data_IF_247030638364
#
_entry.id   IF_247030638364
#
_cell.length_a   1.000
_cell.length_b   1.000
_cell.length_c   1.000
_cell.angle_alpha   90.00
_cell.angle_beta   90.00
_cell.angle_gamma   90.00
#
_symmetry.space_group_name_H-M   'P 1'
#
loop_
_entity.id
_entity.type
_entity.pdbx_description
1 polymer ?
#
# COMPACT_ATOMS: atom_id res chain seq x y z
N UNK A 1 3.78 18.08 -1.66
CA UNK A 1 3.49 16.66 -1.93
C UNK A 1 4.78 15.46 -1.66
N UNK A 2 3.83 14.49 -0.72
CA UNK A 2 5.04 13.55 -0.72
C UNK A 2 4.74 12.29 -1.98
N UNK A 3 6.13 12.35 -2.42
CA UNK A 3 6.51 11.29 -2.83
C UNK A 3 7.32 10.05 -2.43
N UNK A 4 7.17 8.65 -3.14
CA UNK A 4 6.84 7.54 -2.54
C UNK A 4 8.31 7.65 -2.13
N UNK A 5 9.56 7.99 -2.65
CA UNK A 5 11.08 8.06 -1.99
C UNK A 5 11.11 8.75 -0.55
N UNK A 6 10.02 9.45 -0.14
CA UNK A 6 9.70 10.34 0.70
C UNK A 6 9.52 9.20 1.80
N UNK A 7 8.51 8.64 1.67
CA UNK A 7 7.74 7.39 2.76
C UNK A 7 8.83 6.60 2.53
N UNK A 8 9.36 6.16 1.86
CA UNK A 8 10.16 4.87 1.93
C UNK A 8 11.28 5.38 3.20
N UNK A 9 11.47 6.59 3.07
CA UNK A 9 13.01 7.62 3.69
C UNK A 9 12.00 7.90 5.00
N UNK A 10 11.50 8.01 5.22
CA UNK A 10 9.94 8.26 6.69
C UNK A 10 10.06 6.70 7.11
N UNK A 11 9.99 5.88 6.67
CA UNK A 11 9.98 4.84 6.84
C UNK A 11 10.93 3.77 7.34
N UNK A 12 12.18 4.12 6.91
CA UNK A 12 13.31 3.90 7.12
C UNK A 12 14.35 4.54 8.60
N UNK A 13 13.78 5.97 8.46
CA UNK A 13 14.10 6.26 9.42
C UNK A 13 13.21 6.21 10.79
N UNK A 14 12.26 5.82 10.64
CA UNK A 14 11.20 5.32 11.80
C UNK A 14 11.80 3.98 12.24
N UNK A 15 12.27 2.89 11.09
CA UNK A 15 12.96 1.44 11.65
C UNK A 15 14.02 2.26 12.22
N UNK A 16 15.08 2.86 11.57
CA UNK A 16 16.13 3.24 12.70
C UNK A 16 16.26 4.20 13.97
N UNK A 17 15.48 4.48 13.85
CA UNK A 17 14.70 5.50 15.11
C UNK A 17 14.45 4.35 16.35
N UNK A 18 13.38 3.59 16.07
CA UNK A 18 13.28 2.12 16.93
C UNK A 18 14.09 1.30 17.29
N UNK A 19 14.85 0.66 16.41
CA UNK A 19 16.23 -0.17 16.57
C UNK A 19 17.00 0.23 17.07
N UNK A 20 17.29 1.90 16.65
CA UNK A 20 18.54 2.77 17.34
C UNK A 20 18.61 3.20 18.89
N UNK A 21 17.15 3.62 18.98
CA UNK A 21 16.79 3.42 20.65
C UNK A 21 16.83 2.50 21.50
N UNK A 22 16.81 1.41 20.58
CA UNK A 22 16.46 -0.58 21.06
C UNK A 22 18.17 -0.51 21.50
N UNK A 23 19.00 -0.65 20.24
CA UNK A 23 20.54 -0.66 20.26
C UNK A 23 20.97 -0.10 21.61
N UNK A 24 20.86 1.57 21.68
CA UNK A 24 21.56 2.67 22.84
C UNK A 24 21.16 1.96 24.25
N UNK A 25 19.76 1.36 24.19
CA UNK A 25 19.21 0.78 25.83
C UNK A 25 20.12 -0.67 25.83
N UNK A 26 20.20 -1.48 24.90
CA UNK A 26 21.53 -2.61 25.63
C UNK A 26 22.46 -2.09 25.37
N UNK A 27 23.04 -1.14 24.86
CA UNK A 27 24.55 -0.80 25.00
C UNK A 27 24.41 -0.31 26.45
N UNK A 28 23.33 0.88 26.90
CA UNK A 28 23.25 0.98 27.92
C UNK A 28 23.71 -0.41 29.55
N UNK A 29 22.41 -1.04 29.26
CA UNK A 29 22.68 -2.22 29.84
C UNK A 29 23.68 -2.98 30.33
N UNK A 30 23.99 -3.45 28.78
CA UNK A 30 25.83 -4.16 29.15
C UNK A 30 26.50 -3.45 29.35
N UNK A 31 26.72 -2.09 29.92
CA UNK A 31 27.93 -1.00 30.81
C UNK A 31 27.19 -1.30 32.24
N UNK A 32 26.49 -1.22 32.92
CA UNK A 32 25.53 -1.88 34.25
C UNK A 32 26.41 -3.48 34.10
N UNK A 33 26.04 -4.54 33.35
CA UNK A 33 26.70 -5.66 33.30
C UNK A 33 28.25 -6.23 32.29
N UNK A 34 28.96 -6.14 33.39
CA UNK A 34 30.42 -6.14 33.06
C UNK A 34 30.71 -7.02 31.73
N UNK A 35 31.18 -6.86 30.67
CA UNK A 35 31.69 -7.31 29.70
C UNK A 35 31.35 -6.87 27.85
N UNK A 36 31.71 -5.69 27.57
CA UNK A 36 32.17 -5.47 26.14
C UNK A 36 32.01 -6.08 25.14
N UNK A 37 32.08 -7.77 25.25
CA UNK A 37 32.27 -8.67 24.45
C UNK A 37 31.01 -9.12 23.93
N UNK A 38 30.12 -9.26 25.59
CA UNK A 38 28.61 -9.92 25.80
C UNK A 38 27.50 -9.02 24.96
N UNK A 39 27.80 -7.31 24.43
CA UNK A 39 27.36 -6.33 23.65
C UNK A 39 27.18 -6.51 22.65
N UNK A 40 28.29 -7.18 21.74
CA UNK A 40 28.41 -7.54 20.34
C UNK A 40 27.56 -8.14 19.71
N UNK A 41 26.51 -9.16 20.23
CA UNK A 41 25.74 -10.14 19.69
C UNK A 41 24.19 -9.48 19.80
N UNK A 42 23.57 -8.53 20.59
CA UNK A 42 22.70 -7.59 20.28
C UNK A 42 23.05 -6.48 19.26
N UNK A 43 23.83 -5.97 19.50
CA UNK A 43 23.85 -4.79 18.28
C UNK A 43 24.08 -5.30 16.92
N UNK A 44 25.27 -6.24 16.58
CA UNK A 44 24.83 -7.19 15.23
C UNK A 44 23.26 -7.58 15.15
N UNK A 45 22.52 -7.75 16.18
CA UNK A 45 21.45 -8.44 16.20
C UNK A 45 20.39 -7.42 15.57
N UNK A 46 20.27 -6.17 16.20
CA UNK A 46 19.75 -5.36 15.88
C UNK A 46 19.94 -4.16 14.20
N UNK A 47 21.17 -4.37 13.92
CA UNK A 47 21.02 -3.99 13.30
C UNK A 47 20.86 -5.08 11.64
N UNK A 48 21.32 -6.24 12.03
CA UNK A 48 20.52 -6.97 10.70
C UNK A 48 18.97 -7.22 10.82
N UNK A 49 17.98 -6.85 12.08
CA UNK A 49 16.75 -7.10 12.18
C UNK A 49 16.29 -5.55 11.01
N UNK A 50 17.10 -4.45 11.22
CA UNK A 50 17.27 -3.33 11.01
C UNK A 50 16.87 -3.46 9.35
N UNK A 51 18.10 -4.12 8.92
CA UNK A 51 18.17 -4.32 7.40
C UNK A 51 17.30 -5.15 6.70
N UNK A 52 16.52 -6.20 7.32
CA UNK A 52 15.92 -7.71 7.05
C UNK A 52 15.05 -6.82 7.51
N UNK A 53 13.56 -6.01 8.29
CA UNK A 53 12.61 -5.51 8.43
C UNK A 53 12.48 -4.12 7.18
N UNK A 54 13.84 -3.04 6.63
CA UNK A 54 13.47 -2.85 5.35
C UNK A 54 13.51 -3.48 4.22
N UNK A 55 14.13 -4.59 4.09
CA UNK A 55 14.10 -5.04 2.76
C UNK A 55 12.38 -6.01 2.59
N UNK A 56 12.38 -6.32 3.99
CA UNK A 56 10.98 -7.06 3.70
C UNK A 56 10.04 -5.91 3.97
N UNK A 57 9.94 -4.67 4.10
CA UNK A 57 8.71 -3.55 3.49
C UNK A 57 8.90 -3.53 1.83
N UNK A 58 10.45 -3.09 1.62
CA UNK A 58 10.21 -3.45 -0.25
C UNK A 58 9.85 -4.23 -0.80
N UNK A 59 9.65 -5.54 0.34
CA UNK A 59 9.15 -6.54 -0.83
C UNK A 59 7.61 -6.79 -0.85
N UNK A 60 7.34 -5.99 0.27
CA UNK A 60 5.55 -6.57 0.35
C UNK A 60 5.60 -4.92 -0.52
N UNK A 61 6.00 -3.98 -1.16
CA UNK A 61 5.52 -2.97 -1.73
C UNK A 61 5.58 -3.49 -3.44
N UNK A 62 6.39 -4.18 -3.78
CA UNK A 62 6.92 -4.85 -4.84
C UNK A 62 5.68 -5.91 -5.35
N UNK A 63 5.59 -7.11 -3.85
CA UNK A 63 4.73 -8.13 -4.05
C UNK A 63 2.87 -7.52 -4.48
N UNK A 64 2.34 -5.95 -3.71
CA UNK A 64 1.38 -5.94 -3.81
C UNK A 64 1.42 -4.93 -5.04
N UNK A 65 2.02 -4.35 -6.06
CA UNK A 65 2.12 -3.66 -7.32
C UNK A 65 1.99 -4.56 -7.97
N UNK A 66 2.92 -6.09 -8.13
CA UNK A 66 2.57 -7.02 -9.03
C UNK A 66 1.28 -7.28 -9.10
N UNK A 67 0.31 -7.98 -7.61
CA UNK A 67 -0.93 -8.65 -7.88
C UNK A 67 -1.65 -7.53 -8.32
N UNK A 68 -1.61 -6.18 -7.85
CA UNK A 68 -2.49 -5.03 -8.46
C UNK A 68 -2.55 -5.11 -9.78
N UNK A 69 -0.94 -5.40 -10.78
CA UNK A 69 -1.04 -5.41 -12.14
C UNK A 69 -1.79 -6.82 -12.85
N UNK A 70 -1.52 -7.71 -11.82
CA UNK A 70 -1.98 -9.02 -12.41
C UNK A 70 -3.68 -8.82 -12.32
N UNK A 71 -3.83 -8.13 -11.58
CA UNK A 71 -5.57 -8.10 -10.95
C UNK A 71 -6.32 -7.38 -12.50
N UNK A 72 -5.61 -6.22 -12.88
CA UNK A 72 -6.17 -5.25 -13.51
C UNK A 72 -6.01 -5.84 -15.18
N UNK A 73 -4.52 -6.98 -15.35
CA UNK A 73 -4.36 -7.73 -16.42
C UNK A 73 -5.42 -8.53 -16.97
N UNK A 74 -6.82 -8.86 -16.12
CA UNK A 74 -7.54 -10.03 -16.17
C UNK A 74 -8.59 -9.38 -16.16
N UNK A 75 -9.82 -10.03 -17.62
CA UNK A 75 -11.06 -9.81 -17.75
C UNK A 75 -11.59 -10.33 -16.08
N UNK A 76 -13.43 -9.00 -16.29
CA UNK A 76 -13.50 -8.08 -16.89
C UNK A 76 -12.84 -6.87 -16.51
N UNK A 77 -12.00 -7.16 -15.45
CA UNK A 77 -11.19 -5.91 -14.83
C UNK A 77 -9.89 -4.70 -16.15
N UNK A 78 -9.45 -6.10 -16.77
CA UNK A 78 -8.58 -4.76 -17.67
C UNK A 78 -9.58 -3.82 -18.73
N UNK A 79 -10.73 -3.67 -18.60
CA UNK A 79 -11.44 -2.50 -19.23
C UNK A 79 -11.15 -1.31 -18.51
N UNK A 80 -11.01 -1.42 -17.38
CA UNK A 80 -10.76 -0.33 -16.07
C UNK A 80 -9.50 0.02 -16.52
N UNK A 81 -8.13 -0.95 -16.83
CA UNK A 81 -6.79 -0.43 -17.12
C UNK A 81 -6.79 0.11 -18.07
N UNK A 82 -7.65 -0.39 -19.26
CA UNK A 82 -7.34 0.31 -21.29
C UNK A 82 -8.28 1.36 -20.91
N UNK A 83 -9.00 1.90 -19.75
CA UNK A 83 -10.04 3.73 -19.69
C UNK A 83 -9.31 4.54 -18.97
N UNK A 84 -7.87 4.12 -18.42
CA UNK A 84 -7.67 5.00 -17.09
C UNK A 84 -6.66 5.92 -18.06
N UNK A 85 -6.93 6.87 -17.70
CA UNK A 85 -6.40 8.81 -18.47
C UNK A 85 -5.03 8.77 -17.39
N UNK A 86 -5.42 8.42 -15.91
CA UNK A 86 -4.35 8.67 -14.82
C UNK A 86 -4.04 8.44 -13.86
N UNK A 87 -3.15 7.71 -13.52
CA UNK A 87 -2.63 7.06 -12.73
C UNK A 87 -2.03 7.97 -11.43
N UNK A 88 -2.72 8.28 -10.05
CA UNK A 88 -2.44 9.02 -9.04
C UNK A 88 -1.85 7.81 -8.01
N UNK A 89 -0.49 8.22 -7.08
CA UNK A 89 -0.46 7.56 -5.69
C UNK A 89 -1.17 8.97 -4.51
N UNK A 90 -1.50 7.97 -4.03
CA UNK A 90 -2.93 8.82 -2.44
C UNK A 90 -1.42 8.44 -1.55
N UNK A 91 -1.54 9.30 -0.31
CA UNK A 91 -1.01 9.12 0.82
C UNK A 91 -1.80 9.66 1.90
N UNK A 92 -2.56 8.50 2.59
CA UNK A 92 -3.13 8.92 4.03
C UNK A 92 -2.30 9.39 5.16
N UNK A 93 -0.83 8.84 5.04
CA UNK A 93 -0.18 9.58 5.62
C UNK A 93 1.54 9.46 5.62
N UNK A 94 2.27 10.54 6.20
CA UNK A 94 3.76 10.07 6.25
C UNK A 94 4.33 8.97 6.26
N UNK A 95 3.62 7.66 7.00
CA UNK A 95 4.53 6.77 6.87
C UNK A 95 3.54 5.58 6.29
N UNK A 96 2.23 5.71 5.62
CA UNK A 96 1.58 5.06 4.50
C UNK A 96 2.11 4.32 3.08
N UNK A 97 1.92 3.13 2.88
CA UNK A 97 2.21 3.10 1.16
C UNK A 97 1.34 3.58 0.76
N UNK A 98 2.17 4.26 -0.66
CA UNK A 98 0.98 4.77 -1.67
C UNK A 98 -0.33 4.08 -1.85
N UNK A 99 -1.37 4.20 -2.22
CA UNK A 99 -2.64 3.78 -3.03
C UNK A 99 -2.55 4.34 -4.60
N UNK A 100 -2.55 3.28 -5.23
CA UNK A 100 -2.47 3.13 -6.50
C UNK A 100 -4.13 3.45 -6.33
N UNK A 101 -4.31 4.60 -7.31
CA UNK A 101 -5.74 5.05 -7.62
C UNK A 101 -5.61 5.45 -9.32
N UNK A 102 -6.53 4.90 -9.86
CA UNK A 102 -7.01 5.27 -11.23
C UNK A 102 -7.42 6.24 -11.64
N UNK A 103 -7.66 6.90 -12.15
CA UNK A 103 -8.65 7.78 -13.28
C UNK A 103 -8.88 7.05 -14.12
N UNK A 104 -10.09 6.63 -14.29
CA UNK A 104 -10.99 6.22 -15.44
C UNK A 104 -11.55 7.49 -16.28
N UNK A 105 -12.34 7.58 -17.67
CA UNK A 105 -13.08 8.41 -18.19
C UNK A 105 -14.42 7.09 -18.81
N UNK A 106 -15.29 7.52 -18.42
CA UNK A 106 -16.97 6.91 -18.53
C UNK A 106 -17.70 8.05 -19.47
N UNK A 107 -18.52 8.22 -20.53
CA UNK A 107 -19.29 8.58 -21.18
C UNK A 107 -18.97 10.08 -20.64
N UNK A 108 -18.03 10.91 -20.59
CA UNK A 108 -17.61 12.29 -19.93
C UNK A 108 -17.11 12.58 -19.04
N UNK A 109 -17.85 11.45 -17.70
CA UNK A 109 -17.65 11.48 -16.31
C UNK A 109 -16.36 10.74 -15.94
N UNK A 110 -15.64 11.38 -15.02
CA UNK A 110 -14.58 10.79 -14.31
C UNK A 110 -14.84 10.13 -13.12
N UNK A 111 -14.27 9.02 -13.09
CA UNK A 111 -14.20 8.00 -12.01
C UNK A 111 -12.75 7.57 -11.01
N UNK A 112 -12.83 7.52 -10.12
CA UNK A 112 -11.89 7.19 -9.34
C UNK A 112 -11.74 5.30 -9.08
N UNK A 113 -10.65 5.18 -9.18
CA UNK A 113 -10.96 3.48 -8.58
C UNK A 113 -9.98 3.05 -7.93
N UNK A 114 -10.09 2.53 -6.82
CA UNK A 114 -9.13 1.67 -5.87
C UNK A 114 -9.15 0.52 -5.66
N UNK A 115 -8.00 -0.32 -5.52
CA UNK A 115 -7.45 -2.08 -5.42
C UNK A 115 -7.23 -1.72 -4.06
N UNK A 116 -8.34 -2.78 -3.12
CA UNK A 116 -8.17 -3.41 -2.11
C UNK A 116 -7.67 -5.29 -2.12
N UNK A 117 -6.73 -5.28 -1.62
CA UNK A 117 -6.74 -6.74 -1.69
C UNK A 117 -6.03 -7.36 -0.14
N UNK A 118 -6.84 -8.37 0.21
CA UNK A 118 -6.51 -9.43 1.17
C UNK A 118 -5.62 -9.01 2.13
N UNK A 119 -4.46 -9.27 1.32
CA UNK A 119 -2.84 -9.06 2.13
C UNK A 119 -2.96 -8.35 3.33
N UNK A 120 -3.26 -7.30 3.42
CA UNK A 120 -2.89 -6.06 4.56
C UNK A 120 -3.89 -6.24 5.79
N UNK A 121 -5.16 -7.28 5.84
CA UNK A 121 -5.91 -7.40 6.63
C UNK A 121 -6.54 -6.28 7.57
N UNK A 122 -7.13 -5.36 6.20
CA UNK A 122 -7.67 -3.84 6.14
C UNK A 122 -9.36 -4.72 6.80
N UNK A 123 -9.98 -4.27 7.62
CA UNK A 123 -11.62 -4.25 7.60
C UNK A 123 -12.39 -4.94 6.32
N UNK A 124 -11.84 -4.15 5.23
CA UNK A 124 -12.76 -4.22 4.17
C UNK A 124 -11.49 -4.69 3.02
N UNK A 125 -11.33 -6.02 2.62
CA UNK A 125 -10.31 -6.09 2.24
C UNK A 125 -10.91 -7.25 0.77
N UNK A 126 -10.53 -7.47 -0.39
CA UNK A 126 -10.68 -7.66 -1.29
C UNK A 126 -12.24 -7.30 -2.40
N UNK A 127 -11.90 -5.38 -2.26
CA UNK A 127 -12.72 -4.64 -2.93
C UNK A 127 -12.45 -3.85 -3.77
N UNK A 128 -13.01 -3.68 -4.79
CA UNK A 128 -12.96 -2.33 -5.43
C UNK A 128 -13.66 -1.11 -5.27
N UNK A 129 -13.11 -0.18 -4.77
CA UNK A 129 -13.99 1.10 -4.67
C UNK A 129 -13.80 2.35 -5.54
N UNK A 130 -14.81 2.30 -6.51
CA UNK A 130 -15.42 3.39 -7.28
C UNK A 130 -15.97 4.49 -6.91
N UNK A 131 -15.62 5.71 -7.30
CA UNK A 131 -16.08 7.17 -6.87
C UNK A 131 -15.61 8.07 -7.88
N UNK A 132 -17.55 8.55 -8.21
CA UNK A 132 -17.37 8.94 -9.03
C UNK A 132 -16.84 10.73 -9.26
N UNK A 133 -15.90 10.98 -9.79
CA UNK A 133 -15.16 12.45 -8.87
C UNK A 133 -16.21 13.18 -10.04
N UNK A 134 -16.82 13.59 -10.88
CA UNK A 134 -18.03 14.29 -11.66
C UNK A 134 -18.58 15.18 -11.09
N UNK A 135 -19.25 14.06 -9.63
CA UNK A 135 -20.26 15.12 -8.31
C UNK A 135 -19.58 14.71 -7.31
N UNK A 136 -20.21 16.33 -6.79
CA UNK A 136 -19.35 16.86 -5.25
C UNK A 136 -19.86 16.20 -4.32
N UNK A 137 -20.57 15.22 -4.42
CA UNK A 137 -21.03 14.40 -3.04
C UNK A 137 -21.21 12.86 -3.43
N UNK A 138 -20.77 12.35 -4.32
CA UNK A 138 -20.74 10.61 -4.81
C UNK A 138 -19.87 9.79 -3.14
N UNK A 139 -21.21 9.07 -2.74
CA UNK A 139 -20.91 8.08 -2.27
C UNK A 139 -19.69 6.94 -2.90
N UNK A 140 -18.61 6.36 -2.18
CA UNK A 140 -17.91 5.83 -2.63
C UNK A 140 -18.70 4.12 -3.21
N UNK A 141 -18.80 3.63 -4.22
CA UNK A 141 -19.42 2.24 -4.49
C UNK A 141 -18.21 1.52 -3.80
N UNK A 142 -18.45 0.06 -3.20
CA UNK A 142 -17.58 -0.71 -2.98
C UNK A 142 -18.23 -2.09 -3.75
N UNK A 143 -17.36 -2.61 -4.85
CA UNK A 143 -17.31 -3.70 -5.82
C UNK A 143 -16.52 -5.04 -4.44
N UNK A 144 -17.01 -5.48 -4.33
CA UNK A 144 -16.36 -7.21 -3.96
C UNK A 144 -16.03 -7.69 -5.14
N UNK A 145 -14.84 -8.19 -5.42
CA UNK A 145 -14.58 -8.81 -6.72
C UNK A 145 -14.17 -9.92 -6.33
N UNK A 146 -14.14 -11.00 -5.00
CA UNK A 146 -13.76 -12.38 -4.86
C UNK A 146 -15.35 -12.87 -5.16
N UNK A 147 -16.17 -12.34 -4.22
CA UNK A 147 -17.85 -12.75 -4.14
C UNK A 147 -18.38 -12.49 -5.57
N UNK A 148 -18.60 -11.65 -6.23
CA UNK A 148 -19.49 -11.67 -7.16
C UNK A 148 -18.40 -11.39 -8.73
N UNK A 149 -19.04 -12.34 -9.25
CA UNK A 149 -18.30 -12.42 -11.31
C UNK A 149 -19.17 -11.26 -11.86
N UNK A 150 -18.57 -10.96 -12.33
CA UNK A 150 -19.55 -9.89 -13.76
C UNK A 150 -18.68 -10.05 -14.79
N UNK A 151 -19.84 -9.84 -15.74
CA UNK A 151 -19.07 -9.56 -17.18
C UNK A 151 -18.67 -8.45 -17.53
N UNK A 152 -18.14 -8.24 -18.97
CA UNK A 152 -17.35 -6.51 -19.09
C UNK A 152 -18.73 -5.94 -19.27
N UNK A 153 -19.49 -5.76 -19.89
CA UNK A 153 -20.49 -5.03 -19.87
C UNK A 153 -21.10 -4.55 -18.37
N UNK A 154 -21.32 -5.91 -17.91
CA UNK A 154 -21.92 -4.90 -16.01
C UNK A 154 -21.12 -4.38 -15.70
N UNK A 155 -19.84 -4.63 -15.10
CA UNK A 155 -19.06 -4.01 -14.75
C UNK A 155 -19.03 -2.71 -15.14
N UNK A 156 -19.13 -1.94 -16.35
CA UNK A 156 -19.15 -0.90 -17.12
C UNK A 156 -20.52 -0.51 -16.68
N UNK A 157 -21.22 -1.02 -17.03
CA UNK A 157 -22.86 -0.13 -16.56
C UNK A 157 -22.95 -0.40 -14.95
N UNK A 158 -22.43 -0.95 -13.97
CA UNK A 158 -22.45 -0.84 -12.70
C UNK A 158 -22.03 0.51 -12.62
N UNK A 159 -20.66 0.85 -13.13
CA UNK A 159 -19.67 1.86 -12.75
C UNK A 159 -20.31 3.20 -13.08
N UNK A 160 -21.14 3.01 -14.60
CA UNK A 160 -22.07 4.50 -14.96
C UNK A 160 -23.44 4.41 -14.49
N UNK A 161 -24.10 3.43 -13.33
CA UNK A 161 -24.78 3.76 -12.50
C UNK A 161 -24.38 4.71 -11.41
N UNK A 162 -23.27 4.83 -10.80
CA UNK A 162 -22.59 5.76 -9.76
C UNK A 162 -22.57 7.21 -10.29
#
# INVERSE_FOLDING_TARGET
MLNKETVILNQAKLLFMVFGVLTVLISMAGYFTQGVIVLLYPIAFTITLTVFCTVVLFCFDFIKNQREKRFFSKDPFSEIEKRTIEKIQVFNSKYDFPKNVRIIQLDGKKYEVMYFDSFFRIPVSDVLVIRNLSEKKSEPFILNYKTAKYSNAELLDLIRAI
#
